data_IF_007839675009
#
_entry.id   IF_007839675009
#
_cell.length_a   1.000
_cell.length_b   1.000
_cell.length_c   1.000
_cell.angle_alpha   90.00
_cell.angle_beta   90.00
_cell.angle_gamma   90.00
#
_symmetry.space_group_name_H-M   'P 1'
#
loop_
_entity.id
_entity.type
_entity.pdbx_description
1 polymer ?
#
# COMPACT_ATOMS: atom_id res chain seq x y z
N UNK A 1 18.94 -34.30 -2.62
CA UNK A 1 19.91 -33.40 -3.16
C UNK A 1 19.35 -32.29 -3.90
N UNK A 2 19.92 -30.97 -3.64
CA UNK A 2 19.49 -29.81 -4.46
C UNK A 2 20.18 -29.07 -5.26
N UNK A 3 19.92 -28.56 -6.16
CA UNK A 3 20.81 -27.89 -7.12
C UNK A 3 20.31 -26.51 -7.08
N UNK A 4 21.56 -25.62 -6.71
CA UNK A 4 20.84 -24.35 -6.52
C UNK A 4 21.49 -23.12 -7.68
N UNK A 5 20.76 -23.39 -8.89
CA UNK A 5 21.08 -22.47 -9.79
C UNK A 5 20.77 -20.63 -9.78
N UNK A 6 22.20 -19.95 -9.64
CA UNK A 6 21.94 -18.38 -9.35
C UNK A 6 23.22 -17.47 -9.87
N UNK A 7 21.96 -16.62 -10.58
CA UNK A 7 22.58 -16.06 -11.87
C UNK A 7 22.14 -14.34 -11.21
N UNK A 8 22.89 -13.78 -12.35
CA UNK A 8 22.56 -11.91 -11.94
C UNK A 8 21.41 -11.25 -12.45
N UNK A 9 20.88 -12.10 -13.37
CA UNK A 9 19.83 -12.06 -14.17
C UNK A 9 18.36 -11.79 -13.11
N UNK A 10 18.70 -12.61 -12.46
CA UNK A 10 17.58 -12.64 -10.93
C UNK A 10 17.78 -11.74 -10.13
N UNK A 11 18.31 -10.65 -10.15
CA UNK A 11 19.00 -9.38 -8.98
C UNK A 11 18.12 -9.30 -8.29
N UNK A 12 16.12 -8.96 -8.48
CA UNK A 12 15.50 -8.63 -7.53
C UNK A 12 15.72 -9.76 -6.66
N UNK A 13 15.85 -10.47 -7.33
CA UNK A 13 15.22 -11.87 -6.08
C UNK A 13 16.59 -12.45 -5.51
N UNK A 14 17.54 -11.68 -5.31
CA UNK A 14 18.96 -11.98 -4.61
C UNK A 14 19.15 -11.52 -3.28
N UNK A 15 18.34 -12.24 -2.65
CA UNK A 15 18.38 -11.64 -1.39
C UNK A 15 18.71 -13.26 -0.30
N UNK A 16 19.26 -12.82 1.38
CA UNK A 16 20.39 -13.40 2.11
C UNK A 16 18.86 -14.64 3.14
N UNK A 17 17.73 -14.26 2.76
CA UNK A 17 17.05 -15.00 3.22
C UNK A 17 16.37 -16.33 1.72
N UNK A 18 16.68 -15.66 0.84
CA UNK A 18 16.31 -16.98 -0.72
C UNK A 18 17.72 -17.86 -0.68
N UNK A 19 19.04 -17.30 -0.19
CA UNK A 19 19.98 -17.94 0.35
C UNK A 19 20.08 -19.02 1.11
N UNK A 20 19.64 -18.85 2.33
CA UNK A 20 19.30 -19.19 3.52
C UNK A 20 18.41 -20.43 3.05
N UNK A 21 17.06 -20.09 2.62
CA UNK A 21 16.00 -21.28 2.35
C UNK A 21 16.54 -22.53 1.90
N UNK A 22 17.51 -21.77 -0.22
CA UNK A 22 18.10 -22.69 -0.68
C UNK A 22 19.17 -23.57 0.06
N UNK A 23 19.66 -23.37 0.62
CA UNK A 23 20.40 -24.30 1.77
C UNK A 23 20.46 -25.16 2.19
N UNK A 24 19.05 -24.35 3.29
CA UNK A 24 18.18 -25.38 4.29
C UNK A 24 17.47 -26.29 3.96
N UNK A 25 17.10 -26.27 2.64
CA UNK A 25 16.24 -27.15 1.76
C UNK A 25 16.98 -28.69 1.65
N UNK A 26 19.02 -28.69 1.42
CA UNK A 26 19.18 -29.43 0.71
C UNK A 26 19.50 -30.36 2.26
N UNK A 27 19.33 -31.62 2.05
CA UNK A 27 19.73 -32.40 3.68
C UNK A 27 21.17 -33.42 3.20
N UNK A 28 21.58 -33.76 2.20
CA UNK A 28 22.58 -34.40 2.25
C UNK A 28 23.57 -33.62 1.23
N UNK A 29 23.34 -33.05 0.09
CA UNK A 29 24.10 -32.91 -1.08
C UNK A 29 23.54 -31.28 -1.81
N UNK A 30 24.58 -30.39 -1.98
CA UNK A 30 24.09 -29.43 -2.62
C UNK A 30 25.17 -28.77 -3.49
N UNK A 31 24.64 -28.29 -4.87
CA UNK A 31 25.35 -28.65 -5.95
C UNK A 31 24.86 -26.74 -6.22
N UNK A 32 25.99 -25.88 -6.28
CA UNK A 32 25.76 -24.21 -6.63
C UNK A 32 26.13 -24.44 -7.60
N UNK A 33 25.63 -23.69 -8.43
CA UNK A 33 25.53 -23.30 -9.88
C UNK A 33 25.18 -21.77 -10.50
N UNK A 34 26.36 -21.50 -11.53
CA UNK A 34 26.33 -19.76 -11.49
C UNK A 34 27.45 -18.86 -11.20
N UNK A 35 27.15 -17.57 -10.56
CA UNK A 35 28.04 -16.95 -10.25
C UNK A 35 28.24 -16.42 -10.10
N UNK A 36 29.70 -16.35 -9.01
CA UNK A 36 29.86 -16.11 -7.47
C UNK A 36 29.59 -14.80 -6.93
N UNK A 37 29.48 -13.32 -8.01
CA UNK A 37 29.02 -12.43 -7.68
C UNK A 37 27.53 -11.95 -6.78
N UNK A 38 26.47 -13.22 -7.56
CA UNK A 38 25.43 -12.77 -7.26
C UNK A 38 25.08 -13.83 -6.08
N UNK A 39 26.43 -14.61 -5.32
CA UNK A 39 25.81 -15.08 -4.30
C UNK A 39 26.29 -14.32 -3.10
N UNK A 40 27.38 -13.27 -3.25
CA UNK A 40 28.18 -12.17 -2.86
C UNK A 40 26.72 -11.35 -2.72
N UNK A 41 26.26 -10.72 -3.37
CA UNK A 41 25.27 -10.04 -3.39
C UNK A 41 24.05 -10.39 -2.77
N UNK A 42 23.67 -11.97 -2.69
CA UNK A 42 22.75 -12.35 -1.94
C UNK A 42 23.09 -12.30 -0.29
N UNK A 43 24.44 -12.57 0.31
CA UNK A 43 24.69 -12.34 1.52
C UNK A 43 24.20 -11.16 2.00
N UNK A 44 24.53 -9.97 0.98
CA UNK A 44 24.79 -8.88 1.45
C UNK A 44 23.77 -8.16 1.50
N UNK A 45 22.95 -8.57 0.97
CA UNK A 45 21.84 -8.13 0.67
C UNK A 45 20.63 -8.53 1.69
N UNK A 46 20.37 -7.93 2.51
CA UNK A 46 18.82 -7.63 3.48
C UNK A 46 17.55 -8.10 3.14
N UNK A 47 16.87 -9.03 3.53
CA UNK A 47 15.67 -8.72 2.83
C UNK A 47 14.52 -7.53 3.27
N UNK A 48 13.64 -7.10 2.54
CA UNK A 48 12.74 -6.85 2.50
C UNK A 48 12.20 -6.36 3.71
N UNK A 49 12.21 -5.43 4.76
CA UNK A 49 10.91 -5.76 5.93
C UNK A 49 9.62 -4.68 5.38
N UNK A 50 8.44 -6.05 5.78
CA UNK A 50 7.50 -6.29 5.28
C UNK A 50 6.88 -5.00 6.34
N UNK A 51 5.97 -3.39 5.98
CA UNK A 51 5.85 -2.95 6.76
C UNK A 51 4.32 -3.60 7.06
N UNK A 52 3.99 -4.03 8.16
CA UNK A 52 2.56 -4.57 8.52
C UNK A 52 2.49 -4.25 9.95
N UNK A 53 1.02 -4.24 10.27
CA UNK A 53 0.80 -4.04 11.65
C UNK A 53 0.40 -5.09 12.56
N UNK A 54 1.05 -6.28 12.53
CA UNK A 54 0.03 -7.06 12.71
C UNK A 54 1.25 -7.08 14.23
N UNK A 55 2.86 -6.50 14.94
CA UNK A 55 2.89 -6.63 15.67
C UNK A 55 2.77 -5.30 16.88
N UNK A 56 1.94 -4.15 16.22
CA UNK A 56 1.41 -3.24 16.78
C UNK A 56 -0.09 -3.81 17.24
N UNK A 57 -1.12 -4.62 16.56
CA UNK A 57 -1.85 -5.22 16.90
C UNK A 57 -1.63 -6.09 18.61
N UNK A 58 -0.75 -6.88 17.76
CA UNK A 58 -0.26 -7.78 19.42
C UNK A 58 0.27 -6.97 20.25
N UNK A 59 0.91 -6.18 20.07
CA UNK A 59 1.39 -5.49 21.79
C UNK A 59 -0.04 -4.31 22.25
N UNK A 60 -1.03 -4.10 21.36
CA UNK A 60 -2.13 -3.39 21.31
C UNK A 60 -2.89 -4.49 22.73
N UNK A 61 -3.26 -5.91 22.03
CA UNK A 61 -3.58 -6.84 22.70
C UNK A 61 -3.34 -7.13 23.85
N UNK A 62 -2.09 -7.39 23.78
CA UNK A 62 -1.31 -8.26 24.92
C UNK A 62 -1.07 -7.18 26.08
N UNK A 63 -0.32 -5.85 25.65
CA UNK A 63 0.08 -4.37 26.89
C UNK A 63 -1.60 -4.19 27.63
N UNK A 64 -2.14 -4.05 26.18
CA UNK A 64 -3.41 -3.32 27.20
C UNK A 64 -3.37 -1.81 26.87
N UNK A 65 -2.76 -1.05 26.33
CA UNK A 65 -2.69 -0.09 25.92
C UNK A 65 -3.86 0.31 24.75
N UNK A 66 -4.90 0.96 25.45
CA UNK A 66 -5.87 1.60 24.96
C UNK A 66 -4.74 2.58 24.55
N UNK A 67 -4.88 2.77 22.90
CA UNK A 67 -4.38 4.21 22.23
C UNK A 67 -5.06 5.33 21.97
N UNK A 68 -4.41 5.98 22.83
CA UNK A 68 -4.52 7.91 23.09
C UNK A 68 -3.91 8.06 22.23
N UNK A 69 -4.86 9.14 20.96
CA UNK A 69 -3.82 9.80 19.72
C UNK A 69 -2.82 10.16 20.25
N UNK A 70 -1.71 10.22 19.27
CA UNK A 70 -0.84 11.68 19.21
C UNK A 70 -0.84 11.83 17.54
N UNK A 71 -1.24 13.22 17.29
CA UNK A 71 -1.57 13.77 16.52
C UNK A 71 0.51 14.17 16.05
N UNK A 72 0.57 14.56 14.69
CA UNK A 72 1.80 15.42 13.94
C UNK A 72 1.53 16.17 12.62
N UNK A 73 1.60 17.44 13.32
CA UNK A 73 1.31 17.88 12.40
C UNK A 73 2.81 18.29 11.13
N UNK A 74 2.60 18.70 10.01
CA UNK A 74 3.91 19.58 9.26
C UNK A 74 2.87 20.53 7.79
N UNK A 75 2.58 21.23 8.16
CA UNK A 75 2.97 22.78 7.58
C UNK A 75 2.25 22.32 5.55
N UNK A 76 1.45 23.37 5.14
CA UNK A 76 1.86 25.24 4.49
C UNK A 76 1.88 24.58 3.31
N UNK A 77 1.47 25.35 2.45
CA UNK A 77 1.45 26.35 1.48
C UNK A 77 0.16 27.04 0.57
N UNK A 78 0.23 28.40 0.20
CA UNK A 78 -0.89 29.18 -0.43
C UNK A 78 -1.00 29.04 -1.54
N UNK A 79 -1.72 29.67 -2.36
CA UNK A 79 -2.24 31.22 -2.94
C UNK A 79 -3.72 31.08 -3.66
N UNK A 80 -3.86 32.32 -3.78
CA UNK A 80 -5.47 33.31 -4.33
C UNK A 80 -5.66 33.41 -5.20
N UNK A 81 -6.86 33.88 -5.67
CA UNK A 81 -7.23 34.38 -6.73
C UNK A 81 -8.21 33.70 -7.70
N UNK A 82 -9.47 34.10 -7.96
CA UNK A 82 -10.22 35.05 -8.33
C UNK A 82 -11.79 34.89 -8.69
N UNK A 83 -12.79 36.33 -8.80
CA UNK A 83 -13.99 36.26 -8.59
C UNK A 83 -14.27 35.88 -9.88
N UNK A 84 -16.23 35.39 -9.42
CA UNK A 84 -17.29 35.95 -9.82
C UNK A 84 -17.34 35.48 -11.52
N UNK A 85 -18.64 34.98 -12.09
CA UNK A 85 -19.55 34.98 -12.04
C UNK A 85 -20.51 33.55 -12.97
N UNK A 86 -22.15 33.71 -12.29
CA UNK A 86 -23.11 32.83 -12.95
C UNK A 86 -23.39 31.73 -14.29
N UNK A 87 -24.02 30.74 -14.47
CA UNK A 87 -25.91 30.19 -13.25
C UNK A 87 -25.55 29.37 -13.42
N UNK A 88 -26.32 28.50 -12.10
CA UNK A 88 -27.47 28.13 -12.00
C UNK A 88 -27.76 26.86 -12.39
N UNK A 89 -27.69 25.49 -11.44
CA UNK A 89 -28.40 24.40 -11.56
C UNK A 89 -28.33 24.30 -10.04
N UNK A 90 -29.44 24.37 -8.87
CA UNK A 90 -29.36 24.00 -7.55
C UNK A 90 -29.21 22.56 -7.49
N UNK A 91 -29.14 21.30 -6.52
CA UNK A 91 -28.66 22.34 -5.50
C UNK A 91 -27.42 20.46 -4.63
N UNK A 92 -26.12 20.75 -4.76
CA UNK A 92 -25.45 19.67 -3.99
C UNK A 92 -24.62 20.81 -3.41
N UNK A 93 -24.21 20.79 -2.02
CA UNK A 93 -23.28 21.91 -1.35
C UNK A 93 -22.67 21.05 -1.30
N UNK A 94 -21.77 21.28 -2.55
CA UNK A 94 -19.92 20.40 -2.11
C UNK A 94 -19.40 21.30 -1.24
N UNK A 95 -18.79 21.12 0.18
CA UNK A 95 -17.66 21.03 1.34
C UNK A 95 -16.64 21.71 0.27
N UNK A 96 -16.18 23.12 0.08
CA UNK A 96 -15.18 23.87 -0.18
C UNK A 96 -13.71 22.21 0.48
N UNK A 97 -13.24 21.84 -0.09
CA UNK A 97 -13.10 20.56 0.60
C UNK A 97 -11.87 20.21 -0.38
N UNK A 98 -10.62 20.20 -0.56
CA UNK A 98 -9.35 20.15 -1.45
C UNK A 98 -9.33 18.30 -1.83
N UNK A 99 -10.49 17.88 -2.85
CA UNK A 99 -10.83 16.94 -2.95
C UNK A 99 -10.24 15.80 -2.15
N UNK A 100 -10.01 15.59 -0.91
CA UNK A 100 -9.39 14.97 0.01
C UNK A 100 -10.16 14.20 0.95
N UNK A 101 -11.24 12.75 0.83
CA UNK A 101 -11.40 12.31 1.76
C UNK A 101 -11.04 11.59 2.87
N UNK A 102 -11.62 12.38 4.20
CA UNK A 102 -11.01 12.04 5.54
C UNK A 102 -12.29 10.85 6.23
N UNK A 103 -11.42 9.93 6.85
CA UNK A 103 -13.12 9.17 7.97
C UNK A 103 -13.85 9.50 8.62
N UNK A 104 -13.36 10.60 9.22
CA UNK A 104 -14.58 11.60 9.79
C UNK A 104 -16.25 11.62 8.61
N UNK A 105 -15.54 12.27 7.20
CA UNK A 105 -16.55 12.69 6.75
C UNK A 105 -17.50 11.32 5.84
N UNK A 106 -16.94 10.32 5.88
CA UNK A 106 -17.43 8.71 5.73
C UNK A 106 -18.07 8.61 6.74
N UNK A 107 -17.73 8.79 8.18
CA UNK A 107 -19.07 8.14 8.87
C UNK A 107 -19.81 9.40 9.44
N UNK A 108 -19.68 10.77 8.93
CA UNK A 108 -20.52 11.29 8.72
C UNK A 108 -21.50 11.15 7.53
N UNK A 109 -21.66 11.02 6.88
CA UNK A 109 -22.54 10.78 5.73
C UNK A 109 -22.22 12.49 4.37
N UNK A 110 -21.12 12.59 4.72
CA UNK A 110 -21.19 14.67 4.24
C UNK A 110 -21.01 14.28 2.81
N UNK A 111 -20.65 13.43 2.63
CA UNK A 111 -20.16 12.52 0.95
C UNK A 111 -20.57 11.67 0.24
N UNK A 112 -21.68 12.17 -0.43
CA UNK A 112 -22.54 10.90 -0.99
C UNK A 112 -21.75 10.05 -1.74
N UNK A 113 -21.67 8.91 -1.47
CA UNK A 113 -21.17 7.54 -2.72
C UNK A 113 -21.36 7.49 -3.71
N UNK A 114 -22.86 7.69 -4.15
CA UNK A 114 -23.00 8.17 -5.48
C UNK A 114 -22.63 9.07 -6.31
N UNK A 115 -21.85 9.94 -5.64
CA UNK A 115 -20.90 11.11 -6.41
C UNK A 115 -20.63 10.60 -8.07
N UNK A 116 -21.48 11.41 -8.68
CA UNK A 116 -21.22 11.64 -10.65
C UNK A 116 -22.12 10.32 -11.26
N UNK A 117 -22.80 9.48 -10.39
CA UNK A 117 -23.73 8.42 -10.91
C UNK A 117 -24.86 8.79 -11.04
N UNK A 118 -25.24 10.38 -10.92
CA UNK A 118 -26.55 10.95 -10.74
C UNK A 118 -27.24 10.28 -12.35
N UNK A 119 -28.20 10.04 -12.29
CA UNK A 119 -29.42 9.67 -13.48
C UNK A 119 -28.91 8.36 -13.90
N UNK A 120 -28.23 7.60 -13.48
CA UNK A 120 -27.71 6.16 -13.60
C UNK A 120 -28.36 4.75 -12.85
N UNK A 121 -28.72 4.23 -13.22
CA UNK A 121 -29.29 2.73 -12.96
C UNK A 121 -28.16 1.90 -12.86
N UNK A 122 -28.50 0.93 -12.15
CA UNK A 122 -27.40 -0.29 -12.37
C UNK A 122 -27.53 -1.36 -13.98
N UNK A 123 -28.98 -1.32 -14.26
CA UNK A 123 -29.46 -1.94 -15.25
C UNK A 123 -28.90 -1.49 -16.93
N UNK A 124 -28.77 -0.18 -16.85
CA UNK A 124 -28.06 0.89 -17.85
C UNK A 124 -26.85 -0.15 -18.39
N UNK A 125 -25.94 -0.55 -17.39
CA UNK A 125 -24.56 -1.39 -17.30
C UNK A 125 -24.27 -2.76 -17.59
N UNK A 126 -26.20 -3.38 -17.42
CA UNK A 126 -25.82 -4.80 -18.04
C UNK A 126 -26.21 -4.67 -19.72
N UNK A 127 -25.10 -5.15 -20.54
CA UNK A 127 -25.36 -5.51 -21.60
C UNK A 127 -26.16 -6.51 -22.48
N UNK A 128 -27.13 -6.06 -22.94
CA UNK A 128 -28.60 -6.88 -23.81
C UNK A 128 -27.96 -7.66 -24.69
N UNK A 129 -28.15 -9.01 -24.67
CA UNK A 129 -27.63 -10.38 -25.18
C UNK A 129 -27.88 -10.16 -26.83
#
# INVERSE_FOLDING_TARGET
>A
MVILPLVRQFSRMLQRNLLYTAVTRASNFLILVGEQSAYQQCVNTVSANRKTCLVERLQNIILGQQTTNSETDTESTEVVVDDQEKQQISKATQPQNDGILTMKMIQENTVDPMIGMSGLKPADFLAAD
#
